data_IF_240271294738
#
_entry.id   IF_240271294738
#
_cell.length_a   1.000
_cell.length_b   1.000
_cell.length_c   1.000
_cell.angle_alpha   90.00
_cell.angle_beta   90.00
_cell.angle_gamma   90.00
#
_symmetry.space_group_name_H-M   'P 1'
#
loop_
_entity.id
_entity.type
_entity.pdbx_description
1 polymer ?
#
# COMPACT_ATOMS: atom_id res chain seq x y z
N UNK A 1 5.07 7.47 -22.95
CA UNK A 1 4.00 7.12 -21.87
C UNK A 1 3.84 8.16 -20.59
N UNK A 2 2.71 8.86 -21.15
CA UNK A 2 2.40 10.45 -19.78
C UNK A 2 2.27 9.54 -18.40
N UNK A 3 3.11 10.45 -16.99
CA UNK A 3 2.89 9.79 -16.01
C UNK A 3 1.47 9.56 -15.74
N UNK A 4 0.42 10.13 -16.11
CA UNK A 4 -1.09 9.89 -15.64
C UNK A 4 -0.99 8.44 -16.40
N UNK A 5 -1.11 8.25 -17.74
CA UNK A 5 -1.79 6.85 -18.27
C UNK A 5 -0.61 6.05 -17.28
N UNK A 6 0.59 6.22 -16.98
CA UNK A 6 1.34 5.04 -16.18
C UNK A 6 0.47 4.71 -14.75
N UNK A 7 -0.10 5.69 -14.26
CA UNK A 7 -0.59 5.44 -13.16
C UNK A 7 -1.85 4.79 -13.34
N UNK A 8 -3.06 5.03 -14.27
CA UNK A 8 -3.91 4.73 -14.66
C UNK A 8 -3.56 3.02 -14.85
N UNK A 9 -2.66 2.44 -16.08
CA UNK A 9 -2.61 1.45 -15.86
C UNK A 9 -1.49 0.17 -14.65
N UNK A 10 -1.08 1.20 -13.63
CA UNK A 10 -0.58 0.36 -12.49
C UNK A 10 -1.91 0.30 -11.54
N UNK A 11 -2.94 1.21 -11.06
CA UNK A 11 -3.99 1.10 -10.46
C UNK A 11 -4.94 0.27 -11.50
N UNK A 12 -5.15 -0.13 -12.73
CA UNK A 12 -5.83 -1.01 -13.32
C UNK A 12 -5.34 -2.55 -12.97
N UNK A 13 -4.09 -2.90 -13.15
CA UNK A 13 -3.61 -4.14 -12.65
C UNK A 13 -3.40 -4.22 -10.83
N UNK A 14 -3.91 -3.38 -10.65
CA UNK A 14 -4.69 -3.76 -8.86
C UNK A 14 -6.09 -3.69 -8.23
N UNK A 15 -6.70 -3.39 -9.19
CA UNK A 15 -8.35 -3.98 -9.53
C UNK A 15 -8.71 -5.49 -9.23
N UNK A 16 -9.46 -5.91 -8.04
CA UNK A 16 -9.59 -6.83 -7.84
C UNK A 16 -10.21 -8.00 -8.84
N UNK A 17 -10.89 -7.13 -9.73
CA UNK A 17 -11.57 -7.99 -10.68
C UNK A 17 -10.71 -8.02 -12.41
N UNK A 18 -9.42 -7.58 -11.85
CA UNK A 18 -8.58 -7.53 -13.01
C UNK A 18 -7.13 -8.45 -12.40
N UNK A 19 -7.88 -9.49 -11.67
CA UNK A 19 -6.36 -10.25 -11.17
C UNK A 19 -6.28 -11.37 -12.25
N UNK A 20 -5.05 -11.56 -12.51
CA UNK A 20 -4.76 -12.54 -13.50
C UNK A 20 -3.92 -13.67 -12.55
N UNK A 21 -4.11 -14.94 -12.41
CA UNK A 21 -3.30 -16.05 -11.08
C UNK A 21 -1.93 -15.60 -12.22
N UNK A 22 -0.88 -15.88 -11.30
CA UNK A 22 0.35 -15.96 -12.14
C UNK A 22 1.13 -17.70 -12.75
N UNK A 23 0.10 -18.10 -12.43
CA UNK A 23 0.41 -19.35 -12.78
C UNK A 23 -0.23 -19.51 -14.56
N UNK A 24 -1.10 -18.22 -15.07
CA UNK A 24 -1.36 -18.05 -16.36
C UNK A 24 -0.62 -16.96 -17.05
N UNK A 25 -0.33 -15.99 -15.99
CA UNK A 25 0.16 -14.86 -16.37
C UNK A 25 1.74 -15.35 -16.73
N UNK A 26 2.91 -16.28 -16.06
CA UNK A 26 3.82 -16.70 -16.56
C UNK A 26 3.33 -17.47 -18.16
N UNK A 27 2.74 -18.43 -18.80
CA UNK A 27 2.59 -18.74 -20.07
C UNK A 27 2.56 -17.31 -21.08
N UNK A 28 1.51 -16.30 -20.28
CA UNK A 28 1.61 -15.36 -21.46
C UNK A 28 2.55 -14.13 -21.58
N UNK A 29 3.28 -14.07 -20.40
CA UNK A 29 4.55 -13.49 -20.81
C UNK A 29 5.52 -14.39 -21.50
N UNK A 30 5.93 -15.49 -21.64
CA UNK A 30 6.80 -16.42 -22.25
C UNK A 30 6.37 -16.54 -23.54
N UNK A 31 4.74 -16.34 -23.93
CA UNK A 31 4.46 -16.59 -25.10
C UNK A 31 4.46 -15.41 -26.04
N UNK A 32 4.35 -13.81 -25.30
CA UNK A 32 4.90 -12.33 -25.44
C UNK A 32 6.26 -11.99 -25.61
N UNK A 33 7.18 -12.36 -25.14
CA UNK A 33 8.71 -12.44 -24.88
C UNK A 33 9.32 -13.22 -24.63
N UNK A 34 10.30 -13.44 -25.53
CA UNK A 34 11.44 -14.26 -25.14
C UNK A 34 12.30 -14.52 -23.78
N UNK A 35 12.43 -16.03 -23.70
CA UNK A 35 12.98 -16.02 -22.52
C UNK A 35 12.79 -15.38 -20.85
N UNK A 36 13.46 -15.30 -20.53
CA UNK A 36 12.62 -14.72 -18.93
C UNK A 36 12.52 -13.42 -19.12
N UNK A 37 12.69 -12.54 -19.89
CA UNK A 37 12.33 -11.04 -20.14
C UNK A 37 11.35 -10.42 -19.48
N UNK A 38 9.72 -11.36 -19.98
CA UNK A 38 8.79 -11.40 -20.20
C UNK A 38 8.65 -11.21 -17.75
N UNK A 39 9.38 -12.23 -17.13
CA UNK A 39 9.32 -12.35 -16.12
C UNK A 39 10.10 -11.27 -15.41
N UNK A 40 11.12 -10.60 -15.52
CA UNK A 40 11.93 -9.68 -15.47
C UNK A 40 11.39 -8.25 -15.22
N UNK A 41 9.94 -8.18 -15.93
CA UNK A 41 9.09 -7.27 -16.31
C UNK A 41 8.47 -7.39 -14.86
N UNK A 42 7.79 -8.18 -14.80
CA UNK A 42 7.11 -8.48 -13.82
C UNK A 42 7.92 -8.09 -12.26
N UNK A 43 8.94 -8.95 -12.30
CA UNK A 43 9.93 -8.23 -11.40
C UNK A 43 10.03 -6.86 -11.08
N UNK A 44 10.61 -6.57 -12.03
CA UNK A 44 10.59 -5.01 -11.50
C UNK A 44 9.52 -4.27 -11.36
N UNK A 45 8.62 -4.17 -11.73
CA UNK A 45 6.83 -4.12 -12.05
C UNK A 45 6.52 -4.41 -10.23
N UNK A 46 6.66 -4.95 -9.74
CA UNK A 46 6.38 -5.61 -8.11
C UNK A 46 7.85 -4.95 -7.24
N UNK A 47 8.91 -4.90 -7.49
CA UNK A 47 10.18 -3.88 -7.03
C UNK A 47 9.37 -2.49 -6.89
N UNK A 48 8.79 -2.32 -7.97
CA UNK A 48 8.64 -0.51 -8.37
C UNK A 48 7.29 -0.48 -7.36
N UNK A 49 5.90 -1.42 -7.22
CA UNK A 49 4.89 -1.17 -6.35
C UNK A 49 5.56 -1.40 -4.77
N UNK A 50 6.29 -2.59 -4.52
CA UNK A 50 6.88 -2.48 -3.38
C UNK A 50 7.52 -1.46 -2.63
N UNK A 51 7.97 -0.38 -3.17
CA UNK A 51 8.89 0.63 -2.83
C UNK A 51 8.16 2.39 -2.77
N UNK A 52 6.43 1.71 -2.79
CA UNK A 52 5.93 2.67 -2.70
C UNK A 52 5.66 3.63 -1.08
N UNK A 53 6.31 3.84 -0.28
CA UNK A 53 6.46 4.34 0.29
C UNK A 53 7.53 4.91 1.17
N UNK A 54 8.70 4.34 0.66
CA UNK A 54 10.00 4.95 1.19
C UNK A 54 10.47 5.20 0.36
N UNK A 55 10.78 5.80 -1.11
CA UNK A 55 11.32 6.14 -2.71
C UNK A 55 10.39 6.40 -3.28
N UNK A 56 9.60 7.54 -3.73
CA UNK A 56 8.45 7.35 -4.65
C UNK A 56 9.57 8.12 -6.15
N UNK A 57 9.94 6.65 -6.84
CA UNK A 57 10.58 6.57 -8.08
C UNK A 57 9.37 6.61 -9.30
N UNK A 58 9.27 7.71 -10.20
CA UNK A 58 8.49 7.81 -10.87
C UNK A 58 8.11 6.51 -11.69
N UNK A 59 6.37 6.29 -11.66
CA UNK A 59 6.27 4.99 -12.07
C UNK A 59 6.14 5.35 -13.91
N UNK A 60 6.15 6.28 -14.43
CA UNK A 60 6.34 7.00 -15.83
C UNK A 60 7.57 6.52 -16.12
N UNK A 61 8.63 6.53 -15.36
CA UNK A 61 10.00 6.37 -15.04
C UNK A 61 10.44 4.84 -15.85
N UNK A 62 9.63 4.27 -15.01
CA UNK A 62 9.18 2.77 -14.83
C UNK A 62 8.91 2.06 -16.04
N UNK A 63 7.73 2.62 -16.59
CA UNK A 63 7.14 1.98 -17.78
C UNK A 63 7.92 2.83 -18.95
N UNK A 64 8.70 4.22 -19.09
CA UNK A 64 9.18 4.43 -19.80
C UNK A 64 10.59 3.44 -20.22
N UNK A 65 11.20 3.48 -19.19
CA UNK A 65 12.30 2.03 -19.27
C UNK A 65 11.90 0.85 -19.82
N UNK A 66 10.65 0.07 -19.34
CA UNK A 66 10.36 -0.79 -20.29
C UNK A 66 9.73 -1.03 -21.50
N UNK A 67 8.98 0.51 -22.17
CA UNK A 67 9.16 0.68 -23.80
C UNK A 67 10.24 1.11 -24.34
N UNK A 68 11.05 1.22 -23.52
CA UNK A 68 13.09 1.69 -24.40
C UNK A 68 13.29 -0.25 -24.24
N UNK A 69 13.29 -0.73 -23.31
CA UNK A 69 13.57 -1.79 -23.77
C UNK A 69 13.38 -2.96 -24.73
N UNK A 70 11.80 -2.51 -24.78
CA UNK A 70 11.39 -3.57 -26.11
C UNK A 70 10.96 -2.79 -27.02
N UNK A 71 11.60 -2.04 -27.49
CA UNK A 71 11.60 -1.17 -28.75
C UNK A 71 13.77 -1.55 -28.61
N UNK A 72 14.24 -2.30 -28.15
CA UNK A 72 15.38 -2.35 -28.62
C UNK A 72 16.18 -3.63 -28.57
N UNK A 73 14.78 -4.68 -28.56
CA UNK A 73 15.48 -5.91 -28.36
C UNK A 73 16.44 -6.33 -27.45
N UNK A 74 17.15 -5.60 -26.45
CA UNK A 74 18.05 -5.68 -25.30
C UNK A 74 17.58 -6.97 -24.50
N UNK A 75 18.02 -8.15 -24.82
CA UNK A 75 17.91 -9.53 -24.02
C UNK A 75 19.65 -9.38 -23.19
N UNK A 76 19.55 -9.14 -21.49
CA UNK A 76 20.66 -9.24 -20.76
C UNK A 76 19.94 -9.72 -19.74
N UNK A 77 20.42 -10.77 -19.02
CA UNK A 77 20.34 -11.60 -17.50
C UNK A 77 20.32 -10.66 -16.52
N UNK A 78 19.92 -10.67 -15.64
CA UNK A 78 20.57 -11.59 -14.00
C UNK A 78 19.10 -11.67 -13.16
N UNK A 79 19.32 -13.04 -13.37
CA UNK A 79 18.05 -13.41 -12.47
C UNK A 79 17.75 -13.17 -11.10
N UNK A 80 17.10 -12.49 -10.47
CA UNK A 80 17.20 -12.85 -8.93
C UNK A 80 16.04 -14.14 -9.04
N UNK A 81 16.58 -14.68 -7.84
CA UNK A 81 16.07 -15.92 -7.60
C UNK A 81 14.51 -16.33 -7.08
N UNK A 82 13.80 -17.04 -7.26
CA UNK A 82 12.18 -17.30 -7.46
C UNK A 82 11.69 -17.56 -6.39
N UNK A 83 12.85 -17.68 -5.17
CA UNK A 83 11.78 -18.32 -3.87
C UNK A 83 10.60 -17.24 -3.35
N UNK A 84 10.64 -16.06 -3.23
CA UNK A 84 9.30 -15.26 -3.16
C UNK A 84 8.26 -15.12 -3.82
N UNK A 85 8.11 -15.59 -4.70
CA UNK A 85 7.33 -15.63 -5.81
C UNK A 85 5.96 -16.67 -5.64
N UNK A 86 6.58 -17.40 -5.02
CA UNK A 86 5.51 -18.88 -4.71
C UNK A 86 3.90 -18.75 -3.72
N UNK A 87 4.08 -17.75 -2.69
CA UNK A 87 3.12 -17.36 -1.77
C UNK A 87 2.11 -16.53 -2.21
N UNK A 88 2.05 -16.44 -3.26
CA UNK A 88 0.82 -15.12 -3.65
C UNK A 88 0.32 -15.97 -5.05
N UNK A 89 -1.12 -15.69 -5.30
CA UNK A 89 -1.66 -16.30 -6.28
C UNK A 89 -1.86 -15.19 -6.89
N UNK A 90 -1.70 -13.87 -7.20
CA UNK A 90 -2.30 -13.04 -8.21
C UNK A 90 -1.59 -11.51 -7.96
N UNK A 91 -1.32 -10.70 -8.44
CA UNK A 91 -0.67 -9.41 -8.13
C UNK A 91 -1.05 -8.56 -7.10
N UNK A 92 -2.71 -8.49 -6.59
CA UNK A 92 -3.08 -7.80 -5.59
C UNK A 92 -3.02 -8.66 -4.08
N UNK A 93 -3.12 -10.11 -4.54
CA UNK A 93 -2.62 -10.77 -3.12
C UNK A 93 -1.22 -10.30 -2.51
N UNK A 94 -0.21 -10.69 -3.35
CA UNK A 94 1.28 -10.61 -3.71
C UNK A 94 1.52 -8.50 -3.01
N UNK A 95 0.79 -7.89 -3.31
CA UNK A 95 0.66 -6.40 -3.07
C UNK A 95 0.50 -6.19 -1.83
N UNK A 96 -0.67 -7.17 -1.23
CA UNK A 96 -1.88 -7.07 0.24
C UNK A 96 -0.74 -7.68 1.16
N UNK A 97 0.37 -8.61 0.45
CA UNK A 97 1.41 -9.23 1.44
C UNK A 97 2.63 -8.30 2.11
N UNK A 98 2.53 -6.80 1.13
CA UNK A 98 3.38 -6.55 1.43
C UNK A 98 3.72 -5.03 2.43
N UNK A 99 1.99 -5.21 2.93
CA UNK A 99 1.76 -4.18 3.88
C UNK A 99 1.69 -5.47 5.58
N UNK A 100 1.67 -6.53 5.19
CA UNK A 100 1.99 -7.27 6.37
C UNK A 100 3.69 -7.95 6.92
N UNK A 101 3.56 -7.93 8.31
CA UNK A 101 4.37 -7.83 9.09
C UNK A 101 4.67 -9.92 9.00
N UNK A 102 5.17 -10.46 8.65
CA UNK A 102 4.88 -12.09 9.10
C UNK A 102 5.38 -12.10 10.48
N UNK A 103 5.47 -11.64 10.84
CA UNK A 103 6.14 -11.56 12.27
C UNK A 103 5.08 -10.70 13.53
N UNK A 104 4.31 -10.20 13.22
CA UNK A 104 2.99 -9.85 13.64
C UNK A 104 2.06 -10.44 14.03
N UNK A 105 2.41 -10.45 15.76
CA UNK A 105 0.93 -11.06 16.57
C UNK A 105 -0.40 -11.71 15.54
N UNK A 106 -0.21 -12.42 15.70
CA UNK A 106 -2.03 -12.61 15.28
C UNK A 106 -3.04 -12.98 16.33
N UNK A 107 -3.63 -11.54 17.13
CA UNK A 107 -4.24 -10.94 17.75
C UNK A 107 -5.54 -11.51 17.21
N UNK A 108 -6.27 -12.60 18.17
CA UNK A 108 -7.57 -13.23 17.09
C UNK A 108 -8.91 -12.86 18.12
N UNK A 109 -8.61 -11.85 19.37
CA UNK A 109 -9.62 -11.17 19.68
C UNK A 109 -10.41 -9.97 19.02
N UNK A 110 -11.52 -10.18 18.84
CA UNK A 110 -12.16 -9.29 18.39
C UNK A 110 -12.48 -8.55 19.32
N UNK A 111 -11.73 -7.77 19.73
CA UNK A 111 -12.24 -6.14 20.15
C UNK A 111 -12.87 -5.62 19.48
N UNK A 112 -14.03 -5.35 19.91
CA UNK A 112 -15.06 -4.24 19.60
C UNK A 112 -14.58 -3.14 18.97
N UNK A 113 -14.60 -2.69 17.86
CA UNK A 113 -14.53 -1.41 16.90
C UNK A 113 -14.38 -0.30 17.85
N UNK A 114 -13.38 0.26 18.36
CA UNK A 114 -14.02 1.16 19.65
C UNK A 114 -13.52 2.84 18.82
N UNK A 115 -14.22 3.53 18.21
CA UNK A 115 -14.09 4.56 17.77
C UNK A 115 -12.86 4.95 18.26
N UNK A 116 -11.45 5.40 17.96
CA UNK A 116 -10.57 5.86 18.30
C UNK A 116 -10.87 7.65 18.40
N UNK A 117 -10.29 8.43 19.22
CA UNK A 117 -10.48 9.94 18.84
C UNK A 117 -9.26 10.65 17.80
N UNK A 118 -9.96 11.22 17.43
CA UNK A 118 -9.38 12.11 16.08
C UNK A 118 -8.08 12.58 16.46
N UNK A 119 -7.49 12.96 15.72
CA UNK A 119 -5.52 12.97 15.83
C UNK A 119 -5.62 14.64 16.80
N UNK A 120 -6.76 15.55 16.93
CA UNK A 120 -6.24 16.64 16.95
C UNK A 120 -7.06 16.46 18.59
N UNK A 121 -7.72 15.93 19.25
CA UNK A 121 -8.14 15.50 20.30
C UNK A 121 -7.43 14.71 20.92
N UNK A 122 -6.67 13.55 20.26
CA UNK A 122 -4.92 12.97 21.14
C UNK A 122 -3.78 13.66 21.13
N UNK A 123 -3.69 15.15 20.53
CA UNK A 123 -2.88 15.81 20.94
C UNK A 123 -2.89 17.04 21.56
N UNK A 124 -3.95 16.97 22.46
CA UNK A 124 -4.49 17.67 23.27
C UNK A 124 -4.40 16.82 24.72
N UNK A 125 -4.22 15.56 25.01
CA UNK A 125 -4.47 14.83 25.97
C UNK A 125 -2.91 14.45 26.44
N UNK A 126 -1.99 15.13 25.17
CA UNK A 126 -0.96 14.53 25.47
C UNK A 126 0.06 13.32 24.17
N UNK A 127 -0.83 12.96 23.61
CA UNK A 127 -0.47 11.78 22.88
C UNK A 127 -0.11 12.63 21.51
N UNK A 128 1.07 12.67 21.06
CA UNK A 128 1.85 12.50 20.30
C UNK A 128 2.42 11.63 19.00
N UNK A 129 2.23 12.53 17.55
CA UNK A 129 2.23 11.22 16.63
C UNK A 129 3.90 10.93 15.98
N UNK A 130 4.10 9.74 15.50
CA UNK A 130 5.53 9.97 14.68
C UNK A 130 5.44 8.62 14.19
N UNK A 131 6.18 8.47 12.51
CA UNK A 131 6.14 8.00 11.67
C UNK A 131 7.16 6.91 12.50
N UNK A 132 6.40 5.43 12.00
CA UNK A 132 7.40 4.19 12.01
C UNK A 132 8.60 4.31 11.24
N UNK A 133 9.13 3.46 11.04
CA UNK A 133 10.38 2.87 10.28
C UNK A 133 10.03 2.03 9.12
N UNK A 134 8.91 1.36 9.11
CA UNK A 134 8.38 0.64 8.31
C UNK A 134 6.95 1.08 7.62
N UNK A 135 7.05 0.03 6.27
CA UNK A 135 5.55 0.17 5.67
C UNK A 135 4.69 -0.29 6.19
N UNK A 136 4.38 -1.44 7.02
CA UNK A 136 3.93 -2.64 7.07
C UNK A 136 2.42 -1.95 7.69
N UNK A 137 1.52 -2.36 7.65
CA UNK A 137 0.49 -1.53 8.35
C UNK A 137 0.28 -1.86 9.66
N UNK A 138 0.82 -3.18 10.11
CA UNK A 138 0.59 -4.04 11.08
C UNK A 138 1.71 -3.29 12.03
N UNK A 139 2.64 -2.16 11.67
CA UNK A 139 3.52 -1.23 12.95
C UNK A 139 3.24 -0.25 12.95
N UNK A 140 1.72 -0.65 14.26
CA UNK A 140 1.52 0.51 14.91
C UNK A 140 1.68 0.74 16.43
N UNK A 141 2.62 1.05 17.12
CA UNK A 141 2.97 1.22 18.39
C UNK A 141 2.91 1.91 19.45
N UNK A 142 1.88 2.06 20.75
CA UNK A 142 1.87 2.63 21.46
C UNK A 142 2.80 3.13 22.70
N UNK A 143 3.95 4.10 22.82
CA UNK A 143 4.55 4.08 23.97
C UNK A 143 3.99 5.39 24.95
N UNK A 144 3.58 4.77 26.23
CA UNK A 144 3.56 5.74 27.60
C UNK A 144 5.06 6.35 27.67
N UNK A 145 5.06 7.73 28.32
CA UNK A 145 6.03 8.67 28.63
C UNK A 145 5.79 8.87 29.90
N UNK A 146 6.50 9.18 30.89
CA UNK A 146 5.91 10.01 31.97
C UNK A 146 4.92 10.75 32.12
N UNK A 147 5.01 12.02 31.08
CA UNK A 147 4.03 13.00 30.91
C UNK A 147 3.26 12.53 29.28
N UNK A 148 3.37 12.19 28.68
CA UNK A 148 2.60 12.03 27.40
C UNK A 148 2.37 10.84 27.17
N UNK A 149 1.97 10.50 25.82
CA UNK A 149 1.68 9.26 24.54
C UNK A 149 2.44 9.60 23.52
N UNK A 150 2.96 8.25 22.82
CA UNK A 150 3.77 8.47 21.60
C UNK A 150 2.95 7.33 20.97
N UNK A 151 2.29 7.61 19.39
CA UNK A 151 1.76 6.90 19.11
C UNK A 151 2.58 6.49 17.79
N UNK A 152 3.07 5.47 17.23
CA UNK A 152 3.82 5.56 16.06
C UNK A 152 3.14 4.39 15.08
N UNK A 153 2.98 5.43 13.85
CA UNK A 153 2.28 4.75 12.82
C UNK A 153 3.00 4.40 11.61
N UNK A 154 3.00 3.58 10.65
CA UNK A 154 3.51 3.78 8.92
C UNK A 154 3.18 4.57 8.30
N UNK A 155 4.23 5.49 7.87
CA UNK A 155 3.78 6.66 7.29
C UNK A 155 3.24 5.80 5.74
N UNK A 156 2.37 6.75 5.09
CA UNK A 156 1.41 6.85 3.73
C UNK A 156 1.52 8.03 2.98
N UNK A 157 1.86 7.66 1.64
CA UNK A 157 2.02 8.71 0.62
C UNK A 157 0.13 8.29 -0.01
N UNK A 158 -0.26 9.57 -0.05
CA UNK A 158 -1.37 9.90 -0.71
C UNK A 158 -0.87 10.66 -2.08
N UNK A 159 -1.89 10.08 -2.59
CA UNK A 159 -2.28 10.21 -4.54
C UNK A 159 -3.38 9.64 -5.13
N UNK A 160 -3.67 9.66 -6.46
CA UNK A 160 -4.84 9.84 -7.07
C UNK A 160 -5.01 8.47 -6.95
N UNK A 161 -3.90 7.70 -6.72
CA UNK A 161 -4.03 6.15 -6.72
C UNK A 161 -4.52 5.34 -5.80
N UNK A 162 -4.16 5.99 -4.61
CA UNK A 162 -4.84 5.62 -2.83
C UNK A 162 -6.08 5.12 -2.89
N UNK A 163 -6.70 5.63 -3.22
CA UNK A 163 -8.03 5.02 -2.55
C UNK A 163 -8.59 4.15 -3.23
N UNK A 164 -8.49 4.31 -4.86
CA UNK A 164 -9.04 3.14 -5.42
C UNK A 164 -7.89 2.01 -4.70
N UNK A 165 -6.71 1.99 -4.77
CA UNK A 165 -5.73 0.69 -4.14
C UNK A 165 -5.92 -0.05 -2.41
N UNK A 166 -7.01 1.06 -1.74
CA UNK A 166 -7.12 0.76 -0.67
C UNK A 166 -8.79 -0.13 -0.60
N UNK A 167 -9.42 0.55 -1.40
CA UNK A 167 -10.79 -0.08 -1.79
C UNK A 167 -10.57 -1.62 -2.39
N UNK A 168 -9.57 -1.77 -3.00
CA UNK A 168 -9.55 -2.80 -3.98
C UNK A 168 -8.98 -3.48 -2.77
N UNK A 169 -8.14 -3.50 -1.83
CA UNK A 169 -7.24 -4.31 -0.80
C UNK A 169 -8.31 -5.02 0.27
N UNK A 170 -9.01 -3.89 0.49
CA UNK A 170 -10.36 -4.02 1.68
C UNK A 170 -11.52 -5.27 1.07
N UNK A 171 -11.72 -5.14 0.13
CA UNK A 171 -12.76 -5.40 -0.64
C UNK A 171 -11.84 -6.99 -1.06
N UNK A 172 -10.74 -6.90 -1.43
CA UNK A 172 -10.02 -8.53 -1.36
C UNK A 172 -9.82 -9.70 -0.12
N UNK A 173 -9.37 -8.79 0.69
CA UNK A 173 -9.89 -8.99 2.20
C UNK A 173 -10.87 -9.30 2.85
N UNK A 174 -12.27 -8.87 2.66
CA UNK A 174 -13.61 -8.74 3.04
C UNK A 174 -13.91 -10.40 2.23
N UNK A 175 -13.12 -11.04 0.85
CA UNK A 175 -13.62 -12.08 -0.15
C UNK A 175 -12.88 -13.15 0.33
N UNK A 176 -11.90 -12.77 1.50
CA UNK A 176 -11.08 -13.80 1.80
C UNK A 176 -11.92 -14.57 2.85
N UNK A 177 -12.43 -13.63 3.60
CA UNK A 177 -13.44 -14.23 5.23
C UNK A 177 -12.17 -15.00 6.23
N UNK A 178 -10.83 -14.77 5.85
CA UNK A 178 -9.80 -14.86 6.98
C UNK A 178 -9.59 -13.57 7.85
N UNK A 179 -10.14 -13.93 9.30
CA UNK A 179 -10.12 -12.69 9.90
C UNK A 179 -8.30 -12.21 10.50
N UNK A 180 -7.88 -13.53 10.33
CA UNK A 180 -6.39 -13.08 10.60
C UNK A 180 -5.56 -12.83 9.45
N UNK A 181 -6.31 -11.75 8.51
CA UNK A 181 -5.48 -11.17 7.43
C UNK A 181 -6.35 -9.97 7.06
N UNK A 182 -6.76 -9.31 7.92
CA UNK A 182 -7.11 -7.83 7.76
C UNK A 182 -6.11 -6.62 8.08
N UNK A 183 -5.42 -7.03 8.16
CA UNK A 183 -4.54 -6.07 8.38
C UNK A 183 -4.84 -4.42 7.65
N UNK A 184 -5.16 -4.27 6.25
CA UNK A 184 -5.10 -3.40 5.43
C UNK A 184 -6.45 -2.71 5.97
N UNK A 185 -7.54 -3.59 6.47
CA UNK A 185 -8.96 -2.74 6.48
C UNK A 185 -8.72 -2.50 8.02
N UNK A 186 -8.01 -3.18 9.24
CA UNK A 186 -7.41 -2.63 10.30
C UNK A 186 -7.10 -1.35 9.99
N UNK A 187 -5.52 -1.53 9.59
CA UNK A 187 -5.30 -0.14 9.37
C UNK A 187 -6.18 1.30 8.91
N UNK A 188 -7.18 0.84 7.46
CA UNK A 188 -8.47 1.66 7.47
C UNK A 188 -8.99 2.14 7.93
N UNK A 189 -9.43 1.55 9.31
CA UNK A 189 -10.51 1.58 10.23
C UNK A 189 -9.53 3.05 11.40
N UNK A 190 -8.58 1.81 11.42
CA UNK A 190 -7.04 2.66 12.49
C UNK A 190 -7.49 4.42 11.79
N UNK A 191 -7.20 4.41 10.57
CA UNK A 191 -7.20 5.74 10.31
C UNK A 191 -7.69 7.20 10.31
N UNK A 192 -9.17 6.06 9.72
CA UNK A 192 -10.60 6.52 9.81
C UNK A 192 -10.91 7.41 10.91
N UNK A 193 -10.50 6.54 12.65
CA UNK A 193 -10.87 6.94 13.56
C UNK A 193 -9.54 8.13 13.95
N UNK A 194 -8.80 8.23 13.41
CA UNK A 194 -7.85 9.59 13.81
C UNK A 194 -8.24 10.66 12.98
N UNK A 195 -8.61 9.93 11.64
CA UNK A 195 -9.03 11.12 10.83
C UNK A 195 -10.70 11.68 10.48
N UNK A 196 -11.00 12.39 11.32
CA UNK A 196 -12.28 12.92 11.11
C UNK A 196 -12.72 14.45 10.16
N UNK A 197 -11.24 15.04 10.28
CA UNK A 197 -11.70 16.40 9.70
C UNK A 197 -10.79 17.27 9.36
N UNK A 198 -10.13 17.93 8.43
CA UNK A 198 -8.83 18.56 7.50
C UNK A 198 -8.07 19.07 8.66
N UNK A 199 -8.28 19.67 9.75
CA UNK A 199 -7.43 19.20 10.64
C UNK A 199 -6.46 18.32 11.44
N UNK A 200 -7.24 17.19 11.36
CA UNK A 200 -6.53 15.76 11.55
C UNK A 200 -5.67 15.40 10.82
N UNK A 201 -5.91 16.12 9.36
CA UNK A 201 -4.91 15.21 7.87
C UNK A 201 -3.79 16.19 8.19
N UNK A 202 -3.62 17.68 8.69
CA UNK A 202 -2.68 18.94 8.74
C UNK A 202 -1.95 18.20 9.80
N UNK A 203 -2.10 17.73 11.21
CA UNK A 203 -1.89 17.34 12.07
C UNK A 203 -0.67 15.64 11.78
N UNK A 204 -1.58 14.76 11.20
CA UNK A 204 -0.94 13.58 10.46
C UNK A 204 0.09 14.40 9.39
N UNK A 205 0.19 14.93 8.66
CA UNK A 205 0.95 15.72 7.11
C UNK A 205 2.10 16.07 8.18
N UNK A 206 2.09 17.16 9.38
CA UNK A 206 3.14 17.73 10.32
C UNK A 206 4.17 17.00 10.42
N UNK A 207 3.56 15.54 11.06
CA UNK A 207 4.38 14.66 11.90
C UNK A 207 5.06 13.55 10.38
N UNK A 208 4.54 13.59 9.47
CA UNK A 208 5.30 13.40 8.60
C UNK A 208 4.48 11.73 8.04
N UNK A 209 3.66 11.23 8.72
CA UNK A 209 2.64 10.33 8.64
C UNK A 209 1.79 9.92 7.61
N UNK A 210 1.20 11.04 7.35
CA UNK A 210 0.53 11.44 5.62
C UNK A 210 1.83 12.14 4.82
N UNK A 211 2.11 11.63 3.54
CA UNK A 211 2.70 12.36 2.88
C UNK A 211 1.88 12.38 1.51
N UNK A 212 1.20 13.64 1.18
CA UNK A 212 0.34 14.00 0.75
C UNK A 212 0.82 14.74 -0.61
N UNK A 213 0.74 13.82 -1.63
CA UNK A 213 1.36 14.43 -2.93
C UNK A 213 0.28 15.22 -3.72
N UNK A 214 -0.72 14.42 -3.85
CA UNK A 214 -1.56 15.40 -4.61
C UNK A 214 -3.05 15.34 -3.36
N UNK A 215 -3.92 16.17 -3.95
CA UNK A 215 -5.26 16.74 -3.32
C UNK A 215 -5.25 17.36 -1.66
N UNK A 216 -6.48 18.33 -1.60
CA UNK A 216 -6.63 19.20 -0.27
C UNK A 216 -6.69 18.22 0.89
N UNK A 217 -6.30 18.52 1.94
CA UNK A 217 -6.71 17.98 3.20
C UNK A 217 -8.44 17.88 3.54
N UNK A 218 -9.28 18.31 3.13
CA UNK A 218 -10.56 17.92 2.88
C UNK A 218 -10.74 16.59 2.10
N UNK A 219 -9.66 16.59 1.00
CA UNK A 219 -9.91 15.38 -0.06
C UNK A 219 -9.52 13.92 0.80
N UNK A 220 -8.77 14.52 1.66
CA UNK A 220 -7.56 13.16 2.04
C UNK A 220 -8.47 13.16 3.09
N UNK A 221 -9.60 13.73 4.04
CA UNK A 221 -10.38 13.33 5.66
C UNK A 221 -11.36 12.74 4.53
N UNK A 222 -11.85 13.11 3.32
CA UNK A 222 -13.12 12.17 2.64
C UNK A 222 -12.79 10.68 2.83
N UNK A 223 -11.78 10.74 1.84
CA UNK A 223 -10.64 9.49 1.46
C UNK A 223 -11.19 8.33 2.65
N UNK A 224 -10.36 8.54 4.03
CA UNK A 224 -10.43 7.46 4.83
C UNK A 224 -12.12 7.56 5.36
N UNK A 225 -12.53 8.60 5.74
CA UNK A 225 -14.26 8.49 6.22
C UNK A 225 -15.35 7.35 5.37
N UNK A 226 -14.59 7.65 3.32
CA UNK A 226 -15.40 6.75 2.96
C UNK A 226 -15.12 5.42 2.49
N UNK A 227 -13.55 5.18 2.82
CA UNK A 227 -12.84 3.98 2.66
C UNK A 227 -13.94 2.78 3.56
N UNK A 228 -13.50 3.49 4.79
CA UNK A 228 -13.45 2.68 6.05
C UNK A 228 -15.45 2.72 6.67
N UNK A 229 -16.45 2.77 5.42
CA UNK A 229 -17.92 2.71 5.25
C UNK A 229 -18.09 1.47 4.83
#
# INVERSE_FOLDING_TARGET
MSSHLAALVARDMLLLENQLPFLVLRPLMNLRFEGEYGMELIKDFIKHIRAMPRQQKSISKFFRKIIMRGALNLTAPIGLAMEEYYGASHLLELFHMHFADKKAPVDSSMTSLYRYHPTKELTTVGIHFKPSKTSHFTDVQFKRTWLAGRLQIPPLTIDDSTRSILLNLVAYEACLGDNNKLWVTSYVCFMDSLIDHPEDVRVLRSEGILLVTLGSEEEVAKLFNEVAK
#
